data_IF_999621360818
#
_entry.id   IF_999621360818
#
_cell.length_a   1.000
_cell.length_b   1.000
_cell.length_c   1.000
_cell.angle_alpha   90.00
_cell.angle_beta   90.00
_cell.angle_gamma   90.00
#
_symmetry.space_group_name_H-M   'P 1'
#
loop_
_entity.id
_entity.type
_entity.pdbx_description
1 polymer ?
#
# COMPACT_ATOMS: atom_id res chain seq x y z
N UNK A 1 12.27 40.70 29.09
CA UNK A 1 13.14 40.53 30.19
C UNK A 1 14.33 40.66 30.05
N UNK A 2 14.70 39.23 29.68
CA UNK A 2 16.27 39.42 29.21
C UNK A 2 17.10 40.45 28.83
N UNK A 3 16.33 41.10 27.28
CA UNK A 3 17.23 42.37 26.45
C UNK A 3 17.05 43.30 27.35
N UNK A 4 15.96 43.83 28.21
CA UNK A 4 15.85 44.40 29.56
C UNK A 4 17.34 44.40 30.44
N UNK A 5 17.20 43.53 30.99
CA UNK A 5 18.61 43.19 31.98
C UNK A 5 19.83 42.69 31.47
N UNK A 6 19.69 43.29 29.79
CA UNK A 6 21.34 43.37 29.26
C UNK A 6 21.37 44.67 28.99
N UNK A 7 20.48 45.31 28.35
CA UNK A 7 20.81 46.90 28.69
C UNK A 7 21.04 47.75 29.91
N UNK A 8 20.39 47.48 30.73
CA UNK A 8 20.49 47.89 32.25
C UNK A 8 22.13 47.60 32.41
N UNK A 9 22.94 46.52 32.61
CA UNK A 9 24.08 45.86 32.56
C UNK A 9 25.05 46.37 31.92
N UNK A 10 24.39 46.63 30.73
CA UNK A 10 25.59 47.73 29.57
C UNK A 10 25.21 48.88 30.08
N UNK A 11 24.25 49.49 30.77
CA UNK A 11 24.53 51.23 31.17
C UNK A 11 25.82 51.31 32.66
N UNK A 12 25.34 50.01 33.38
CA UNK A 12 26.56 50.21 34.69
C UNK A 12 27.61 50.10 33.78
N UNK A 13 28.15 49.20 33.04
CA UNK A 13 29.89 48.91 32.10
C UNK A 13 29.95 50.59 31.63
N UNK A 14 29.29 50.72 30.85
CA UNK A 14 29.38 52.30 30.33
C UNK A 14 29.77 52.95 30.87
N UNK A 15 29.19 53.75 32.14
CA UNK A 15 29.79 54.25 33.30
C UNK A 15 31.30 54.09 33.86
N UNK A 16 31.34 52.59 34.23
CA UNK A 16 32.62 52.40 34.83
C UNK A 16 33.91 52.85 33.64
N UNK A 17 33.20 52.96 32.30
CA UNK A 17 34.74 53.62 31.28
C UNK A 17 34.82 52.04 30.66
N UNK A 18 34.19 50.33 31.01
CA UNK A 18 34.88 49.16 30.62
C UNK A 18 34.44 48.96 29.08
N UNK A 19 33.57 49.87 28.83
CA UNK A 19 32.34 49.04 27.24
C UNK A 19 32.54 50.82 27.12
N UNK A 20 32.46 50.60 25.52
CA UNK A 20 31.59 52.15 24.78
C UNK A 20 30.68 51.75 23.88
N UNK A 21 29.95 52.46 23.71
CA UNK A 21 28.72 52.63 23.14
C UNK A 21 28.67 51.75 21.46
N UNK A 22 29.69 51.92 21.11
CA UNK A 22 29.94 51.15 19.79
C UNK A 22 30.39 49.45 19.98
N UNK A 23 31.01 49.29 20.66
CA UNK A 23 31.18 47.77 21.44
C UNK A 23 29.48 47.18 21.88
N UNK A 24 28.79 48.18 22.55
CA UNK A 24 27.55 47.78 22.50
C UNK A 24 26.86 47.52 21.47
N UNK A 25 26.82 47.91 20.49
CA UNK A 25 26.10 47.96 19.36
C UNK A 25 26.58 46.79 18.45
N UNK A 26 27.94 46.66 18.41
CA UNK A 26 28.23 45.07 18.38
C UNK A 26 27.87 43.90 18.90
N UNK A 27 27.81 44.31 19.91
CA UNK A 27 27.81 43.43 20.74
C UNK A 27 26.12 42.40 20.49
N UNK A 28 25.13 43.61 20.41
CA UNK A 28 23.84 43.57 19.83
C UNK A 28 23.84 42.47 18.49
N UNK A 29 24.25 43.54 17.81
CA UNK A 29 24.43 42.39 16.53
C UNK A 29 25.10 41.45 16.27
N UNK A 30 26.10 40.89 16.72
CA UNK A 30 26.74 39.71 17.11
C UNK A 30 25.29 38.45 17.88
N UNK A 31 24.91 39.08 18.80
CA UNK A 31 23.81 38.25 19.57
C UNK A 31 22.59 37.62 18.50
N UNK A 32 22.49 38.81 17.95
CA UNK A 32 20.97 38.34 17.17
C UNK A 32 22.19 37.59 16.11
N UNK A 33 22.79 37.65 15.08
CA UNK A 33 23.22 36.80 14.09
C UNK A 33 23.77 35.45 15.10
N UNK A 34 23.79 35.15 16.44
CA UNK A 34 24.15 33.81 16.85
C UNK A 34 22.85 33.24 16.93
N UNK A 35 21.71 34.29 17.78
CA UNK A 35 19.99 33.90 18.59
C UNK A 35 19.10 33.18 17.06
N UNK A 36 19.59 34.64 16.01
CA UNK A 36 18.73 34.38 14.58
C UNK A 36 18.48 32.86 14.47
N UNK A 37 19.79 32.54 14.14
CA UNK A 37 19.65 31.06 13.19
C UNK A 37 19.44 30.00 14.02
N UNK A 38 19.72 29.78 15.71
CA UNK A 38 18.99 28.88 16.71
C UNK A 38 17.51 28.95 16.83
N UNK A 39 16.64 30.29 16.64
CA UNK A 39 15.53 30.09 16.92
C UNK A 39 14.61 29.78 15.31
N UNK A 40 14.96 29.99 14.41
CA UNK A 40 14.89 29.13 13.28
C UNK A 40 14.95 27.77 13.32
N UNK A 41 16.43 27.35 13.66
CA UNK A 41 16.04 26.04 13.89
C UNK A 41 15.56 24.99 14.63
N UNK A 42 15.16 25.79 15.80
CA UNK A 42 13.67 25.63 16.77
C UNK A 42 12.49 25.77 16.27
N UNK A 43 11.95 26.67 15.64
CA UNK A 43 11.16 26.95 14.67
C UNK A 43 10.77 25.67 13.64
N UNK A 44 11.53 25.32 13.02
CA UNK A 44 12.19 24.21 11.75
C UNK A 44 12.01 23.10 12.33
N UNK A 45 11.77 22.80 13.79
CA UNK A 45 12.59 21.29 14.28
C UNK A 45 10.73 20.41 14.09
N UNK A 46 10.06 20.97 14.23
CA UNK A 46 8.70 19.88 13.29
C UNK A 46 8.97 19.46 12.23
N UNK A 47 9.26 20.37 11.03
CA UNK A 47 9.17 20.19 9.68
C UNK A 47 10.22 19.07 9.37
N UNK A 48 11.23 19.32 10.43
CA UNK A 48 12.31 17.98 10.43
C UNK A 48 11.95 16.64 10.89
N UNK A 49 11.44 16.76 11.65
CA UNK A 49 10.47 15.59 12.61
C UNK A 49 9.47 14.67 11.53
N UNK A 50 8.65 15.73 10.86
CA UNK A 50 7.66 15.31 10.22
C UNK A 50 7.93 14.84 8.82
N UNK A 51 9.44 15.17 8.20
CA UNK A 51 10.39 14.67 7.14
C UNK A 51 10.45 13.40 7.47
N UNK A 52 11.20 13.07 8.68
CA UNK A 52 11.84 11.56 8.54
C UNK A 52 10.69 10.52 9.16
N UNK A 53 9.67 11.08 9.47
CA UNK A 53 8.36 10.42 9.66
C UNK A 53 8.03 9.82 8.64
N UNK A 54 7.90 10.56 7.12
CA UNK A 54 7.54 10.75 6.04
C UNK A 54 8.44 9.52 5.47
N UNK A 55 9.43 9.59 5.31
CA UNK A 55 10.92 8.73 5.02
C UNK A 55 10.01 7.69 5.40
N UNK A 56 10.14 7.50 6.69
CA UNK A 56 9.77 5.65 7.57
C UNK A 56 8.80 5.48 6.84
N UNK A 57 7.78 6.12 6.33
CA UNK A 57 6.36 5.43 5.82
C UNK A 57 6.32 5.44 4.29
N UNK A 58 7.50 6.04 3.50
CA UNK A 58 8.07 5.79 2.30
C UNK A 58 8.33 4.19 2.05
N UNK A 59 9.31 4.15 2.91
CA UNK A 59 10.18 2.58 3.59
C UNK A 59 9.61 2.12 3.60
N UNK A 60 8.28 2.01 4.75
CA UNK A 60 7.87 0.71 4.73
C UNK A 60 6.74 0.41 3.27
N UNK A 61 6.16 1.41 2.62
CA UNK A 61 5.64 0.93 1.01
C UNK A 61 6.67 0.40 0.21
N UNK A 62 7.88 0.88 0.50
CA UNK A 62 8.76 0.38 -0.77
C UNK A 62 9.23 -1.12 -0.33
N UNK A 63 9.28 -1.68 1.01
CA UNK A 63 9.83 -2.41 1.61
C UNK A 63 8.80 -3.79 1.83
N UNK A 64 7.64 -3.56 1.59
CA UNK A 64 5.98 -4.19 1.19
C UNK A 64 6.42 -5.41 0.52
N UNK A 65 6.14 -6.01 0.98
CA UNK A 65 6.21 -7.69 0.32
C UNK A 65 6.10 -7.84 -1.27
N UNK A 66 6.37 -7.79 -2.16
CA UNK A 66 5.86 -7.91 -3.89
C UNK A 66 5.04 -9.30 -3.75
N UNK A 67 3.61 -8.98 -4.09
CA UNK A 67 3.13 -10.03 -4.80
C UNK A 67 3.55 -11.44 -5.74
N UNK A 68 4.23 -12.36 -5.47
CA UNK A 68 4.73 -13.13 -6.04
C UNK A 68 3.90 -13.97 -7.26
N UNK A 69 4.12 -13.49 -8.40
CA UNK A 69 3.57 -14.12 -9.48
C UNK A 69 3.63 -15.16 -9.80
N UNK A 70 4.67 -16.01 -9.61
CA UNK A 70 5.37 -16.88 -10.26
C UNK A 70 6.41 -18.01 -9.39
N UNK A 71 5.44 -18.62 -8.49
CA UNK A 71 6.23 -19.40 -7.29
C UNK A 71 7.94 -20.41 -8.19
N UNK A 72 8.66 -20.13 -7.42
CA UNK A 72 9.77 -20.73 -7.93
C UNK A 72 9.62 -22.27 -8.60
N UNK A 73 8.79 -23.03 -8.30
CA UNK A 73 8.54 -24.03 -9.01
C UNK A 73 7.06 -24.23 -9.70
N UNK A 74 6.78 -22.79 -9.93
CA UNK A 74 5.18 -22.84 -10.90
C UNK A 74 4.97 -23.81 -12.10
N UNK A 75 3.98 -24.40 -11.61
CA UNK A 75 3.14 -24.96 -13.03
C UNK A 75 2.87 -24.29 -13.64
N UNK A 76 3.07 -23.56 -15.15
CA UNK A 76 2.53 -23.27 -16.21
C UNK A 76 1.13 -24.14 -16.66
N UNK A 77 0.08 -23.79 -16.88
CA UNK A 77 -0.69 -24.37 -17.31
C UNK A 77 -1.13 -23.60 -18.92
N UNK A 78 -0.78 -24.29 -19.70
CA UNK A 78 -0.72 -23.78 -21.35
C UNK A 78 -2.59 -23.48 -21.31
N UNK A 79 -2.87 -24.56 -21.00
CA UNK A 79 -5.32 -24.39 -20.93
C UNK A 79 -5.38 -24.71 -19.38
N UNK A 80 -6.32 -24.17 -19.65
CA UNK A 80 -7.28 -23.92 -18.24
C UNK A 80 -8.65 -24.54 -18.76
N UNK A 81 -9.04 -25.73 -18.04
CA UNK A 81 -10.55 -26.11 -18.23
C UNK A 81 -11.22 -25.49 -17.29
N UNK A 82 -11.11 -25.51 -16.67
CA UNK A 82 -11.89 -24.77 -15.52
C UNK A 82 -12.72 -25.26 -14.23
N UNK A 83 -12.23 -26.36 -14.10
CA UNK A 83 -12.50 -27.43 -13.02
C UNK A 83 -11.98 -26.91 -11.58
N UNK A 84 -13.00 -26.60 -10.81
CA UNK A 84 -12.89 -26.22 -9.32
C UNK A 84 -12.76 -26.96 -8.54
N UNK A 85 -11.69 -27.26 -7.45
CA UNK A 85 -12.39 -27.57 -6.11
C UNK A 85 -11.93 -26.83 -4.85
N UNK A 86 -12.78 -26.54 -4.17
CA UNK A 86 -12.47 -25.96 -2.75
C UNK A 86 -12.47 -27.19 -2.25
N UNK A 87 -11.32 -27.67 -1.06
CA UNK A 87 -11.06 -28.75 -0.28
C UNK A 87 -10.89 -28.64 1.11
N UNK A 88 -12.11 -28.50 1.95
CA UNK A 88 -12.05 -28.23 3.67
C UNK A 88 -11.67 -26.50 4.05
N UNK A 89 -11.94 -25.45 2.96
CA UNK A 89 -10.94 -24.03 2.72
C UNK A 89 -11.63 -23.27 4.15
N UNK A 90 -10.85 -22.96 5.21
CA UNK A 90 -11.59 -21.54 5.98
C UNK A 90 -10.73 -20.53 6.01
N UNK A 91 -10.82 -19.49 5.78
CA UNK A 91 -10.42 -17.80 5.76
C UNK A 91 -11.22 -17.42 6.87
N UNK A 92 -10.23 -15.87 6.94
CA UNK A 92 -10.33 -14.27 7.44
C UNK A 92 -9.18 -13.50 6.80
N UNK A 93 -10.14 -12.37 7.40
CA UNK A 93 -9.15 -11.00 6.45
C UNK A 93 -8.02 -11.42 7.47
N UNK A 94 -8.47 -11.11 8.76
CA UNK A 94 -7.56 -10.81 10.04
C UNK A 94 -7.67 -11.95 11.11
N UNK A 95 -6.61 -12.47 11.53
CA UNK A 95 -6.84 -13.60 12.37
C UNK A 95 -7.43 -13.25 13.60
N UNK A 96 -7.76 -11.78 14.14
CA UNK A 96 -8.07 -11.80 15.43
C UNK A 96 -9.83 -11.51 15.13
N UNK A 97 -10.41 -11.51 13.59
CA UNK A 97 -11.78 -11.10 13.46
C UNK A 97 -12.25 -12.80 13.19
N UNK A 98 -13.75 -12.48 13.25
CA UNK A 98 -14.38 -13.81 12.54
C UNK A 98 -14.07 -14.41 11.34
N UNK A 99 -14.04 -15.96 11.28
CA UNK A 99 -13.90 -16.36 9.94
C UNK A 99 -14.73 -16.33 9.07
N UNK A 100 -14.79 -16.04 7.84
CA UNK A 100 -15.29 -15.48 6.59
C UNK A 100 -15.65 -16.29 6.20
N UNK A 101 -14.80 -17.73 6.14
CA UNK A 101 -15.32 -19.12 5.35
C UNK A 101 -15.06 -20.11 6.46
N UNK A 102 -15.26 -21.19 7.12
CA UNK A 102 -15.08 -22.29 7.95
C UNK A 102 -15.52 -23.57 7.36
N UNK A 103 -14.53 -24.13 6.92
CA UNK A 103 -14.46 -25.73 6.34
C UNK A 103 -15.47 -25.82 5.32
N UNK A 104 -15.24 -25.09 4.01
CA UNK A 104 -16.03 -24.88 2.70
C UNK A 104 -15.33 -26.01 1.79
N UNK A 105 -16.55 -26.54 1.29
CA UNK A 105 -16.16 -27.64 0.40
C UNK A 105 -16.71 -28.09 -0.93
N UNK A 106 -16.51 -27.84 -2.15
CA UNK A 106 -17.41 -28.00 -3.05
C UNK A 106 -16.03 -28.42 -3.99
N UNK A 107 -16.97 -28.66 -5.19
CA UNK A 107 -16.56 -28.97 -6.66
C UNK A 107 -17.16 -28.11 -7.79
N UNK A 108 -16.52 -27.94 -8.78
CA UNK A 108 -17.06 -27.22 -9.69
C UNK A 108 -16.58 -28.21 -11.50
N UNK A 109 -17.36 -28.50 -12.38
CA UNK A 109 -16.88 -29.24 -13.00
C UNK A 109 -16.73 -28.51 -14.66
N UNK A 110 -15.75 -28.65 -15.04
CA UNK A 110 -15.56 -27.38 -16.51
C UNK A 110 -16.87 -27.21 -17.82
N UNK A 111 -16.81 -25.88 -17.42
CA UNK A 111 -18.16 -25.66 -18.29
C UNK A 111 -19.45 -25.72 -17.40
N UNK A 112 -19.53 -25.81 -16.75
CA UNK A 112 -20.72 -26.34 -15.24
C UNK A 112 -21.05 -24.35 -15.21
N UNK A 113 -21.97 -23.66 -15.00
CA UNK A 113 -22.42 -22.80 -14.34
C UNK A 113 -22.85 -22.58 -12.92
N UNK A 114 -22.47 -22.06 -12.03
CA UNK A 114 -22.64 -21.94 -11.01
C UNK A 114 -23.26 -20.98 -10.18
N UNK A 115 -24.40 -20.30 -9.43
CA UNK A 115 -24.89 -19.26 -8.51
C UNK A 115 -24.10 -19.37 -7.44
N UNK A 116 -23.38 -18.54 -6.65
CA UNK A 116 -23.45 -18.34 -5.66
C UNK A 116 -24.41 -17.61 -4.71
N UNK A 117 -25.26 -17.58 -3.79
CA UNK A 117 -26.20 -17.03 -3.27
C UNK A 117 -26.38 -16.76 -2.06
N UNK A 118 -26.88 -16.06 -1.37
CA UNK A 118 -26.75 -15.87 0.43
C UNK A 118 -26.87 -14.79 0.36
N UNK A 119 -27.45 -14.31 2.02
CA UNK A 119 -27.14 -12.60 2.50
C UNK A 119 -25.92 -11.80 2.22
N UNK A 120 -25.99 -10.28 2.49
CA UNK A 120 -25.12 -9.67 1.92
C UNK A 120 -24.20 -9.91 3.21
N UNK A 121 -22.67 -9.81 2.90
CA UNK A 121 -21.68 -10.26 4.10
C UNK A 121 -21.08 -11.67 4.26
N UNK A 122 -21.73 -12.93 3.38
CA UNK A 122 -21.50 -13.86 3.63
C UNK A 122 -20.64 -14.91 3.16
N UNK A 123 -19.87 -13.87 2.39
CA UNK A 123 -18.32 -14.22 2.30
C UNK A 123 -18.74 -14.81 0.35
N UNK A 124 -19.34 -14.39 0.17
CA UNK A 124 -19.55 -14.68 -1.88
C UNK A 124 -18.57 -13.98 -2.79
N UNK A 125 -17.78 -12.48 -2.24
CA UNK A 125 -16.89 -12.06 -2.59
C UNK A 125 -15.47 -12.43 -2.46
N UNK A 126 -15.57 -12.83 -1.52
CA UNK A 126 -14.88 -14.02 -0.66
C UNK A 126 -14.28 -14.91 -0.95
N UNK A 127 -15.20 -16.15 -1.77
CA UNK A 127 -15.25 -17.22 -2.56
C UNK A 127 -14.31 -16.61 -4.13
N UNK A 128 -15.06 -15.91 -4.81
CA UNK A 128 -14.51 -14.66 -5.48
C UNK A 128 -12.73 -14.76 -5.50
N UNK A 129 -12.54 -13.83 -4.77
CA UNK A 129 -11.54 -13.37 -4.40
C UNK A 129 -10.32 -14.26 -4.15
N UNK A 130 -11.05 -15.55 -3.53
CA UNK A 130 -9.99 -16.96 -3.58
C UNK A 130 -9.51 -17.39 -4.57
N UNK A 131 -10.82 -17.39 -5.36
CA UNK A 131 -10.40 -18.23 -6.59
C UNK A 131 -9.45 -17.21 -7.36
N UNK A 132 -9.01 -16.16 -7.18
CA UNK A 132 -7.92 -15.27 -7.95
C UNK A 132 -6.75 -15.30 -7.06
N UNK A 133 -7.10 -15.94 -6.38
CA UNK A 133 -5.81 -15.87 -5.32
C UNK A 133 -5.45 -14.23 -4.69
N UNK A 134 -6.38 -13.49 -4.79
CA UNK A 134 -5.88 -12.19 -4.00
C UNK A 134 -5.11 -12.48 -2.35
N UNK A 135 -5.69 -13.74 -1.71
CA UNK A 135 -5.88 -13.72 -0.63
C UNK A 135 -5.25 -15.79 -0.48
N UNK A 136 -4.53 -15.74 -0.08
CA UNK A 136 -4.45 -17.43 0.00
C UNK A 136 -5.09 -17.59 0.92
N UNK A 137 -5.95 -18.88 1.08
CA UNK A 137 -6.61 -19.62 2.20
C UNK A 137 -5.96 -20.03 3.43
N UNK A 138 -6.56 -19.38 4.64
CA UNK A 138 -5.77 -19.95 5.77
C UNK A 138 -5.31 -21.25 6.24
N UNK A 139 -6.63 -22.35 5.94
CA UNK A 139 -6.56 -23.42 5.57
C UNK A 139 -7.28 -23.71 4.80
N UNK A 140 -6.97 -25.57 4.19
CA UNK A 140 -7.33 -26.51 2.84
C UNK A 140 -6.75 -25.63 1.94
N UNK A 141 -7.16 -26.30 1.12
CA UNK A 141 -6.59 -25.73 -0.30
C UNK A 141 -7.71 -25.29 -1.72
N UNK A 142 -7.48 -25.10 -2.29
CA UNK A 142 -8.05 -24.68 -3.78
C UNK A 142 -7.46 -25.22 -4.85
N UNK A 143 -8.33 -26.05 -5.48
CA UNK A 143 -7.87 -26.61 -6.80
C UNK A 143 -8.16 -26.20 -8.10
N UNK A 144 -7.48 -26.13 -9.17
CA UNK A 144 -8.12 -25.18 -10.84
C UNK A 144 -7.53 -26.26 -11.55
N UNK A 145 -8.06 -26.94 -12.39
CA UNK A 145 -7.68 -28.31 -13.02
C UNK A 145 -6.84 -29.16 -12.11
N UNK A 146 -7.43 -29.87 -11.05
CA UNK A 146 -6.45 -30.21 -10.42
C UNK A 146 -5.34 -30.25 -9.95
N UNK A 147 -4.94 -28.93 -9.75
CA UNK A 147 -3.21 -28.47 -9.54
C UNK A 147 -3.72 -27.18 -8.38
N UNK A 148 -2.45 -27.40 -7.39
CA UNK A 148 -3.00 -26.66 -5.95
C UNK A 148 -2.43 -24.91 -6.85
N UNK A 149 -3.80 -24.14 -6.68
CA UNK A 149 -3.84 -22.70 -6.86
C UNK A 149 -2.27 -21.97 -6.07
N UNK A 150 -1.84 -22.27 -5.04
CA UNK A 150 -0.95 -21.66 -4.20
C UNK A 150 0.77 -21.98 -5.41
N UNK A 151 0.58 -23.20 -6.20
CA UNK A 151 1.71 -23.50 -7.22
C UNK A 151 1.27 -22.97 -8.43
N UNK A 152 0.61 -22.55 -8.92
CA UNK A 152 0.39 -22.01 -9.97
C UNK A 152 1.03 -20.43 -10.40
N UNK A 153 1.13 -20.28 -12.01
CA UNK A 153 1.63 -19.39 -12.31
C UNK A 153 0.20 -18.46 -12.51
N UNK A 154 0.14 -17.17 -11.40
CA UNK A 154 -0.87 -16.42 -11.69
C UNK A 154 -0.77 -15.34 -12.31
N UNK A 155 -0.02 -15.08 -13.01
CA UNK A 155 -0.14 -14.29 -14.71
C UNK A 155 -0.60 -15.40 -15.66
N UNK A 156 -0.49 -16.49 -15.70
CA UNK A 156 -1.02 -17.47 -16.35
C UNK A 156 -2.35 -17.58 -16.31
N UNK A 157 -2.92 -17.84 -15.27
CA UNK A 157 -3.98 -18.16 -14.16
C UNK A 157 -5.29 -17.02 -14.93
N UNK A 158 -4.55 -15.88 -14.14
CA UNK A 158 -5.57 -14.75 -13.94
C UNK A 158 -5.40 -14.06 -15.85
N UNK A 159 -5.00 -14.76 -16.60
CA UNK A 159 -5.33 -14.25 -17.71
C UNK A 159 -6.42 -15.16 -18.45
N UNK A 160 -6.28 -16.53 -17.91
CA UNK A 160 -7.95 -17.11 -18.58
C UNK A 160 -9.18 -17.00 -17.61
N UNK A 161 -9.11 -15.69 -16.39
CA UNK A 161 -10.31 -16.08 -16.13
C UNK A 161 -10.73 -14.30 -16.14
N UNK A 162 -12.02 -13.75 -16.59
CA UNK A 162 -12.60 -12.43 -16.73
C UNK A 162 -13.31 -12.44 -15.36
N UNK A 163 -13.18 -11.24 -14.61
CA UNK A 163 -14.05 -10.57 -13.41
C UNK A 163 -14.94 -9.40 -14.19
N UNK A 164 -16.39 -9.54 -13.75
CA UNK A 164 -17.12 -8.52 -14.34
C UNK A 164 -17.41 -7.86 -12.46
N UNK A 165 -16.75 -6.60 -12.22
CA UNK A 165 -16.69 -6.29 -10.80
C UNK A 165 -18.25 -5.72 -10.53
N UNK A 166 -18.52 -5.64 -9.71
CA UNK A 166 -19.94 -5.23 -9.17
C UNK A 166 -20.24 -3.30 -9.36
N UNK A 167 -18.96 -2.76 -9.21
CA UNK A 167 -18.80 -1.52 -9.19
C UNK A 167 -17.85 -1.24 -11.04
N UNK A 168 -18.52 -0.57 -11.54
CA UNK A 168 -17.66 -0.34 -13.51
C UNK A 168 -16.88 1.11 -12.70
N UNK A 169 -15.88 0.62 -12.47
CA UNK A 169 -14.24 1.52 -12.76
C UNK A 169 -14.13 1.80 -14.59
N UNK A 170 -14.30 3.41 -14.71
CA UNK A 170 -14.17 3.62 -16.37
C UNK A 170 -12.87 4.74 -15.84
N UNK A 171 -11.95 4.55 -16.78
CA UNK A 171 -11.01 5.59 -16.49
C UNK A 171 -11.62 6.90 -17.34
N UNK A 172 -10.80 7.72 -17.13
CA UNK A 172 -10.98 9.35 -17.98
C UNK A 172 -10.35 9.34 -19.36
N UNK A 173 -10.63 8.41 -20.28
CA UNK A 173 -10.46 7.98 -21.39
C UNK A 173 -10.83 7.73 -22.62
N UNK A 174 -10.80 7.59 -23.35
CA UNK A 174 -11.92 7.16 -24.56
C UNK A 174 -12.64 5.82 -24.48
N UNK A 175 -14.07 5.86 -24.95
CA UNK A 175 -14.85 4.22 -24.69
C UNK A 175 -13.91 3.33 -25.18
N UNK A 176 -13.11 3.15 -26.22
CA UNK A 176 -12.22 2.11 -27.14
C UNK A 176 -11.11 2.35 -25.99
N UNK A 177 -10.50 3.13 -25.66
CA UNK A 177 -9.32 2.84 -24.68
C UNK A 177 -9.73 2.35 -23.29
N UNK A 178 -10.58 2.84 -22.82
CA UNK A 178 -11.69 1.90 -21.58
C UNK A 178 -12.11 0.31 -21.96
N UNK A 179 -12.37 -0.32 -23.35
CA UNK A 179 -12.59 -1.61 -23.73
C UNK A 179 -10.93 -2.15 -24.02
N UNK A 180 -10.26 -1.57 -24.26
CA UNK A 180 -8.81 -2.09 -24.47
C UNK A 180 -8.50 -2.25 -22.97
N UNK A 181 -8.49 -1.87 -22.37
CA UNK A 181 -8.08 -1.91 -20.86
C UNK A 181 -8.79 -3.08 -20.22
N UNK A 182 -9.82 -2.90 -20.52
CA UNK A 182 -10.78 -4.01 -20.47
C UNK A 182 -10.56 -5.50 -20.87
N UNK A 183 -9.51 -5.84 -21.72
CA UNK A 183 -9.51 -6.83 -22.81
C UNK A 183 -8.04 -6.76 -23.08
N UNK A 184 -6.96 -6.57 -22.50
CA UNK A 184 -5.48 -6.32 -22.53
C UNK A 184 -4.87 -7.74 -23.47
N UNK A 185 -5.64 -8.93 -23.53
CA UNK A 185 -4.99 -10.22 -23.70
C UNK A 185 -5.71 -10.75 -25.11
N UNK A 186 -6.22 -9.92 -25.69
CA UNK A 186 -7.14 -10.36 -27.18
C UNK A 186 -6.39 -10.27 -28.30
N UNK A 187 -5.34 -9.31 -28.00
CA UNK A 187 -5.20 -9.12 -29.94
C UNK A 187 -3.34 -9.20 -29.83
N UNK A 188 -2.74 -10.45 -29.67
CA UNK A 188 -1.40 -10.71 -30.20
C UNK A 188 -1.22 -11.72 -31.20
N UNK A 189 -2.40 -11.91 -32.15
CA UNK A 189 -2.36 -13.16 -33.28
C UNK A 189 -3.08 -12.71 -34.04
N UNK A 190 -2.69 -11.34 -34.75
CA UNK A 190 -3.34 -11.05 -36.27
C UNK A 190 -3.24 -10.05 -36.49
N UNK A 191 -1.87 -10.58 -36.98
CA UNK A 191 -0.80 -9.48 -38.22
C UNK A 191 0.09 -10.85 -38.82
N UNK A 192 -0.35 -11.18 -39.94
CA UNK A 192 0.61 -12.42 -40.78
C UNK A 192 1.96 -11.12 -40.98
#
# INVERSE_FOLDING_TARGET
MTQFSIFVYSFFLIRAGELTVGQLIMFNGYAAMIFGPIVVLARNWQTVQNGLISLIRAEKILNYPSEIYVPKNAVVLSKINGGIVFNKVSFYYQRNKKKILDDVSFRVESGETVAIVGESGVGKTTLVELIYFYYPPTSGQILIDSHNLKNLDLKALRSNIAVVPQEIILFNDTRADDAYHRSPFKHGQESR
#
